data_IF_300992578479
#
_entry.id   IF_300992578479
#
_cell.length_a   1.000
_cell.length_b   1.000
_cell.length_c   1.000
_cell.angle_alpha   90.00
_cell.angle_beta   90.00
_cell.angle_gamma   90.00
#
_symmetry.space_group_name_H-M   'P 1'
#
loop_
_entity.id
_entity.type
_entity.pdbx_description
1 polymer ?
#
# COMPACT_ATOMS: atom_id res chain seq x y z
N UNK A 1 -14.74 42.72 13.52
CA UNK A 1 -15.43 41.63 12.31
C UNK A 1 -14.15 40.66 12.17
N UNK A 2 -14.49 39.74 12.65
CA UNK A 2 -13.76 38.40 12.71
C UNK A 2 -13.63 37.75 11.56
N UNK A 3 -12.69 37.22 10.71
CA UNK A 3 -12.38 36.57 9.84
C UNK A 3 -12.31 35.07 10.32
N UNK A 4 -13.53 34.19 10.44
CA UNK A 4 -13.31 32.66 10.23
C UNK A 4 -12.82 32.51 9.42
N UNK A 5 -11.38 31.89 9.41
CA UNK A 5 -11.08 30.84 8.51
C UNK A 5 -11.85 29.45 8.52
N UNK A 6 -12.53 29.23 7.33
CA UNK A 6 -13.29 27.67 7.22
C UNK A 6 -12.53 27.31 7.32
N UNK A 7 -12.29 26.04 8.07
CA UNK A 7 -11.59 25.01 8.13
C UNK A 7 -12.48 24.12 6.76
N UNK A 8 -11.41 23.82 6.03
CA UNK A 8 -11.85 22.99 4.88
C UNK A 8 -11.89 21.96 5.49
N UNK A 9 -13.21 21.72 5.81
CA UNK A 9 -13.76 20.07 6.08
C UNK A 9 -14.30 19.58 4.50
N UNK A 10 -12.92 18.98 4.52
CA UNK A 10 -12.57 17.59 3.61
C UNK A 10 -13.36 16.47 4.33
N UNK A 11 -14.48 16.54 4.45
CA UNK A 11 -15.07 15.55 5.31
C UNK A 11 -15.95 15.26 3.76
N UNK A 12 -15.29 15.03 2.89
CA UNK A 12 -15.94 13.99 1.45
C UNK A 12 -15.01 12.99 2.15
N UNK A 13 -16.95 11.87 1.96
CA UNK A 13 -16.02 10.17 2.16
C UNK A 13 -14.65 10.40 1.89
N UNK A 14 -13.75 9.61 2.45
CA UNK A 14 -12.53 9.23 2.37
C UNK A 14 -12.67 8.73 1.36
N UNK A 15 -11.80 9.10 0.35
CA UNK A 15 -11.15 8.72 -0.90
C UNK A 15 -10.32 8.22 -1.06
N UNK A 16 -10.47 7.01 0.21
CA UNK A 16 -10.10 6.07 0.00
C UNK A 16 -9.92 5.67 -1.41
N UNK A 17 -8.57 5.57 -2.35
CA UNK A 17 -8.51 5.38 -3.24
C UNK A 17 -9.75 4.70 -3.83
N UNK A 18 -10.68 5.21 -5.19
CA UNK A 18 -11.71 3.76 -5.72
C UNK A 18 -10.74 2.92 -6.27
N UNK A 19 -9.26 3.34 -6.54
CA UNK A 19 -8.36 2.33 -7.53
C UNK A 19 -8.16 0.91 -6.26
N UNK A 20 -8.10 1.41 -5.12
CA UNK A 20 -7.88 0.01 -3.84
C UNK A 20 -8.80 -0.95 -3.92
N UNK A 21 -10.39 -0.71 -4.09
CA UNK A 21 -11.21 -1.50 -3.98
C UNK A 21 -11.69 -2.15 -5.38
N UNK A 22 -11.15 -1.12 -6.85
CA UNK A 22 -11.25 -1.50 -7.69
C UNK A 22 -10.75 -2.07 -8.24
N UNK A 23 -9.24 -2.41 -7.74
CA UNK A 23 -8.23 -2.98 -8.44
C UNK A 23 -8.54 -4.60 -7.93
N UNK A 24 -8.43 -4.86 -6.41
CA UNK A 24 -9.03 -6.24 -6.03
C UNK A 24 -10.45 -6.63 -6.78
N UNK A 25 -11.42 -5.52 -7.30
CA UNK A 25 -13.01 -6.54 -7.70
C UNK A 25 -12.47 -6.59 -9.28
N UNK A 26 -11.11 -5.63 -9.86
CA UNK A 26 -11.05 -6.03 -11.26
C UNK A 26 -10.46 -7.37 -11.69
N UNK A 27 -9.04 -7.47 -10.89
CA UNK A 27 -8.36 -8.47 -10.87
C UNK A 27 -8.42 -9.70 -10.70
N UNK A 28 -9.84 -10.06 -9.88
CA UNK A 28 -9.51 -11.23 -9.16
C UNK A 28 -11.23 -11.70 -8.75
N UNK A 29 -12.01 -10.45 -8.93
CA UNK A 29 -14.00 -10.87 -8.82
C UNK A 29 -13.54 -10.99 -7.46
N UNK A 30 -12.89 -10.71 -6.76
CA UNK A 30 -13.05 -11.33 -5.22
C UNK A 30 -13.95 -9.85 -4.44
N UNK A 31 -15.19 -10.04 -3.63
CA UNK A 31 -15.56 -9.21 -3.12
C UNK A 31 -14.90 -8.69 -1.74
N UNK A 32 -14.67 -7.66 -1.74
CA UNK A 32 -13.75 -6.79 -0.57
C UNK A 32 -15.05 -6.84 0.33
N UNK A 33 -14.44 -7.54 1.87
CA UNK A 33 -14.98 -7.09 2.94
C UNK A 33 -14.88 -5.56 3.62
N UNK A 34 -15.65 -4.59 3.93
CA UNK A 34 -15.28 -3.05 4.53
C UNK A 34 -14.35 -3.28 5.79
N UNK A 35 -14.48 -5.12 6.34
CA UNK A 35 -13.93 -5.01 7.80
C UNK A 35 -12.72 -5.11 7.52
N UNK A 36 -11.97 -5.93 6.60
CA UNK A 36 -10.80 -5.88 5.92
C UNK A 36 -9.76 -5.11 5.79
N UNK A 37 -10.66 -4.09 5.67
CA UNK A 37 -9.77 -2.81 5.16
C UNK A 37 -8.90 -1.72 6.25
N UNK A 38 -8.34 -1.56 6.03
CA UNK A 38 -7.59 -0.70 7.87
C UNK A 38 -6.88 0.61 7.63
N UNK A 39 -6.72 1.67 7.70
CA UNK A 39 -6.02 2.73 7.29
C UNK A 39 -4.63 2.77 8.50
N UNK A 40 -3.74 2.62 7.85
CA UNK A 40 -1.86 2.38 8.51
C UNK A 40 -1.41 3.81 8.32
N UNK A 41 -2.19 4.75 7.88
CA UNK A 41 -1.41 6.44 8.19
C UNK A 41 -0.05 5.39 7.86
N UNK A 42 1.08 5.07 7.09
CA UNK A 42 2.16 4.98 6.65
C UNK A 42 2.90 4.66 7.42
N UNK A 43 2.35 4.09 8.81
CA UNK A 43 3.05 4.12 10.29
C UNK A 43 3.25 2.26 10.37
N UNK A 44 4.70 2.18 10.80
CA UNK A 44 4.76 1.06 11.01
C UNK A 44 4.01 -0.08 12.58
N UNK A 45 4.09 0.50 13.26
CA UNK A 45 3.19 0.79 14.76
C UNK A 45 1.29 0.56 14.70
N UNK A 46 1.08 1.17 14.08
CA UNK A 46 -0.21 1.49 13.59
C UNK A 46 -0.46 0.72 12.91
N UNK A 47 0.04 -0.13 11.54
CA UNK A 47 0.29 -1.58 10.78
C UNK A 47 0.00 -2.82 11.74
N UNK A 48 0.87 -2.13 12.61
CA UNK A 48 0.94 -3.73 13.55
C UNK A 48 -0.10 -4.02 14.63
N UNK A 49 -0.63 -2.97 15.25
CA UNK A 49 -1.86 -2.72 15.73
C UNK A 49 -3.22 -3.33 14.72
N UNK A 50 -3.35 -2.43 13.80
CA UNK A 50 -4.39 -3.35 12.90
C UNK A 50 -4.31 -4.73 12.37
N UNK A 51 -2.86 -5.49 12.05
CA UNK A 51 -2.58 -6.43 11.85
C UNK A 51 -2.95 -7.58 13.22
N UNK A 52 -2.48 -7.15 14.03
CA UNK A 52 -2.85 -7.90 15.39
C UNK A 52 -4.00 -8.27 15.81
N UNK A 53 -5.23 -7.04 15.20
CA UNK A 53 -6.35 -7.20 15.22
C UNK A 53 -6.81 -7.93 14.33
N UNK A 54 -7.10 -8.18 13.45
CA UNK A 54 -6.91 -8.80 12.28
C UNK A 54 -6.97 -10.78 12.31
N UNK A 55 -5.28 -10.17 12.46
CA UNK A 55 -5.02 -11.81 13.06
C UNK A 55 -5.57 -12.25 14.68
N UNK A 56 -6.23 -11.89 15.45
CA UNK A 56 -6.58 -12.20 16.37
C UNK A 56 -8.30 -12.76 15.92
N UNK A 57 -8.89 -11.88 15.04
CA UNK A 57 -10.54 -12.48 14.97
C UNK A 57 -10.64 -13.61 14.54
N UNK A 58 -11.73 -14.52 15.06
CA UNK A 58 -12.44 -15.50 14.94
C UNK A 58 -11.86 -16.49 13.34
N UNK A 59 -12.48 -15.61 12.17
CA UNK A 59 -11.86 -15.95 10.94
C UNK A 59 -10.58 -15.07 10.37
N UNK A 60 -9.16 -15.02 10.49
CA UNK A 60 -8.40 -13.91 10.47
C UNK A 60 -7.89 -14.39 8.93
N UNK A 61 -7.75 -12.90 8.15
CA UNK A 61 -6.89 -12.97 6.67
C UNK A 61 -6.01 -13.77 6.76
N UNK A 62 -5.34 -14.80 5.15
CA UNK A 62 -4.93 -15.81 5.05
C UNK A 62 -3.70 -14.79 4.41
N UNK A 63 -3.99 -13.86 3.87
CA UNK A 63 -2.93 -12.92 2.86
C UNK A 63 -3.26 -11.22 3.50
N UNK A 64 -1.89 -10.28 3.58
CA UNK A 64 -2.28 -9.37 3.96
C UNK A 64 -1.62 -8.16 2.61
N UNK A 65 -2.02 -7.36 1.99
CA UNK A 65 -1.41 -6.00 1.09
C UNK A 65 -1.50 -5.16 2.39
N UNK A 66 -0.17 -4.49 2.29
CA UNK A 66 -0.03 -3.30 3.15
C UNK A 66 0.02 -1.98 1.75
N UNK A 67 0.26 -1.27 1.82
CA UNK A 67 0.20 0.03 1.26
C UNK A 67 1.88 0.55 0.93
N UNK A 68 2.28 0.20 2.04
CA UNK A 68 3.93 0.16 2.27
C UNK A 68 4.90 -0.49 2.84
N UNK A 69 5.85 -0.89 2.02
CA UNK A 69 6.85 -1.90 2.88
C UNK A 69 6.95 -1.45 4.45
N UNK A 70 7.13 -0.35 5.25
CA UNK A 70 6.85 0.17 6.46
C UNK A 70 5.92 -0.38 6.89
N UNK A 71 4.76 -0.11 6.45
CA UNK A 71 3.28 -0.98 6.96
C UNK A 71 3.55 -2.55 6.98
N UNK A 72 4.27 -3.47 5.84
CA UNK A 72 4.25 -4.00 5.78
C UNK A 72 5.50 -4.72 6.95
N UNK A 73 6.54 -3.96 7.09
CA UNK A 73 7.13 -4.15 8.43
C UNK A 73 6.70 -4.40 9.68
N UNK A 74 5.52 -3.56 9.96
CA UNK A 74 4.69 -3.70 11.17
C UNK A 74 4.02 -4.84 11.03
N UNK A 75 3.02 -5.30 9.77
CA UNK A 75 2.10 -6.98 9.75
C UNK A 75 3.28 -7.80 10.40
N UNK A 76 4.62 -7.90 9.98
CA UNK A 76 6.07 -8.88 9.97
C UNK A 76 6.05 -9.01 11.42
N UNK A 77 5.81 -8.01 12.00
CA UNK A 77 6.48 -7.87 13.12
C UNK A 77 4.75 -8.02 14.16
N UNK A 78 3.67 -8.13 14.37
CA UNK A 78 2.77 -8.54 14.36
C UNK A 78 2.24 -9.84 14.39
N UNK A 79 2.40 -10.36 13.10
CA UNK A 79 3.01 -12.09 13.01
C UNK A 79 3.47 -12.77 13.81
N UNK A 80 5.31 -12.29 13.78
CA UNK A 80 5.86 -12.48 14.87
C UNK A 80 5.82 -12.71 16.44
N UNK A 81 5.29 -11.76 16.62
CA UNK A 81 4.32 -11.67 17.66
C UNK A 81 3.74 -12.99 18.51
N UNK A 82 2.87 -13.00 17.50
CA UNK A 82 1.33 -13.92 17.53
C UNK A 82 1.62 -15.22 17.29
N UNK A 83 2.82 -15.43 16.92
CA UNK A 83 3.37 -16.98 16.49
C UNK A 83 2.46 -17.57 15.00
N UNK A 84 2.63 -16.34 14.09
CA UNK A 84 1.51 -17.06 13.34
C UNK A 84 2.67 -17.08 11.90
N UNK A 85 2.70 -18.19 11.05
CA UNK A 85 3.46 -18.47 10.38
C UNK A 85 3.71 -18.14 9.06
N UNK A 86 4.62 -16.48 8.66
CA UNK A 86 4.77 -16.32 7.66
C UNK A 86 5.61 -17.15 6.45
N UNK A 87 5.76 -17.28 5.07
CA UNK A 87 4.35 -17.32 4.20
C UNK A 87 3.25 -18.12 4.95
N UNK A 88 3.57 -19.40 5.62
CA UNK A 88 2.98 -20.78 6.17
C UNK A 88 1.23 -20.70 6.30
N UNK A 89 0.90 -19.47 7.23
CA UNK A 89 -0.52 -19.48 7.45
C UNK A 89 -0.52 -17.93 7.38
N UNK A 90 0.05 -16.94 7.25
CA UNK A 90 -0.48 -15.65 6.96
C UNK A 90 0.63 -15.33 5.09
N UNK A 91 0.66 -14.85 4.17
CA UNK A 91 1.03 -13.91 2.99
C UNK A 91 1.10 -12.81 3.23
N UNK A 92 2.33 -12.32 2.96
CA UNK A 92 2.13 -9.94 3.19
C UNK A 92 3.09 -10.30 2.42
N UNK A 93 2.48 -8.96 1.40
CA UNK A 93 2.71 -7.93 0.36
C UNK A 93 2.41 -6.72 0.74
N UNK A 94 4.21 -6.10 0.70
CA UNK A 94 4.41 -4.96 0.26
C UNK A 94 3.54 -3.94 -0.70
N UNK A 95 4.41 -2.88 -0.18
CA UNK A 95 4.93 -1.97 -2.20
C UNK A 95 5.67 -0.81 -1.34
N UNK A 96 6.43 -0.25 -2.68
CA UNK A 96 7.83 0.52 -2.52
C UNK A 96 8.76 0.10 -3.15
N UNK A 97 9.30 -1.26 -2.27
CA UNK A 97 10.66 -1.89 -2.35
C UNK A 97 11.60 -1.43 -2.26
N UNK A 98 11.68 -0.87 -0.73
CA UNK A 98 13.20 -0.13 -0.30
C UNK A 98 13.97 -0.90 0.05
N UNK A 99 15.12 -0.82 0.59
CA UNK A 99 16.03 -0.81 0.75
C UNK A 99 15.82 -2.38 1.82
N UNK A 100 15.43 -1.98 2.87
CA UNK A 100 15.10 -3.36 3.85
C UNK A 100 14.13 -4.38 3.44
N UNK A 101 13.17 -4.34 2.42
CA UNK A 101 12.86 -4.97 1.99
C UNK A 101 13.10 -6.31 1.46
N UNK A 102 14.52 -6.26 0.80
CA UNK A 102 15.32 -7.25 0.20
C UNK A 102 15.76 -7.97 1.38
N UNK A 103 16.26 -7.37 2.17
CA UNK A 103 16.76 -8.35 3.74
C UNK A 103 16.00 -8.99 4.38
N UNK A 104 14.87 -8.44 4.65
CA UNK A 104 13.20 -9.05 5.04
C UNK A 104 13.19 -9.92 4.11
N UNK A 105 13.24 -10.60 3.17
CA UNK A 105 12.72 -11.24 2.54
C UNK A 105 11.56 -10.66 1.64
N UNK A 106 11.29 -9.53 1.96
CA UNK A 106 9.42 -9.09 1.81
C UNK A 106 9.53 -9.16 0.38
N UNK A 107 7.93 -9.84 0.14
CA UNK A 107 7.53 -9.93 -1.31
C UNK A 107 6.96 -8.44 -1.29
N UNK A 108 7.54 -7.30 -2.46
CA UNK A 108 6.34 -6.06 -2.43
C UNK A 108 6.63 -5.74 -3.86
N UNK A 109 5.82 -4.44 -4.28
CA UNK A 109 5.62 -4.20 -5.35
C UNK A 109 6.74 -2.80 -5.73
N UNK A 110 7.38 -3.37 -6.84
CA UNK A 110 8.90 -2.08 -6.50
C UNK A 110 8.05 -1.43 -7.73
N UNK A 111 8.21 -0.21 -7.63
CA UNK A 111 8.19 1.42 -8.23
C UNK A 111 9.08 2.31 -8.82
N UNK A 112 9.01 2.46 -9.70
CA UNK A 112 10.18 3.20 -10.67
C UNK A 112 10.60 4.58 -9.88
N UNK A 113 10.97 4.25 -9.02
CA UNK A 113 10.62 5.98 -7.73
C UNK A 113 11.63 6.70 -8.48
N UNK A 114 12.68 6.81 -8.67
CA UNK A 114 14.02 7.70 -9.74
C UNK A 114 13.51 8.22 -10.58
N UNK A 115 12.78 7.57 -11.61
CA UNK A 115 12.76 7.71 -12.78
C UNK A 115 10.87 8.61 -12.91
N UNK A 116 10.41 8.33 -12.24
CA UNK A 116 8.86 9.12 -11.44
C UNK A 116 9.48 10.31 -11.05
N UNK A 117 10.40 10.89 -10.39
CA UNK A 117 10.78 11.83 -9.58
C UNK A 117 11.66 13.02 -10.74
N UNK A 118 12.38 12.01 -11.95
CA UNK A 118 13.02 12.65 -13.14
C UNK A 118 12.21 13.07 -13.74
N UNK A 119 11.04 12.36 -14.39
CA UNK A 119 9.99 12.73 -15.17
C UNK A 119 9.14 13.75 -14.95
N UNK A 120 8.96 13.80 -13.59
CA UNK A 120 8.38 14.92 -12.89
C UNK A 120 8.94 16.07 -12.70
N UNK A 121 9.93 16.16 -12.63
CA UNK A 121 10.78 17.72 -12.77
C UNK A 121 10.87 17.71 -14.06
N UNK A 122 11.63 17.34 -15.07
CA UNK A 122 10.92 17.27 -16.70
C UNK A 122 9.97 18.07 -17.11
N UNK A 123 9.24 17.46 -16.58
CA UNK A 123 7.28 18.32 -17.02
C UNK A 123 6.98 19.12 -16.23
N UNK A 124 7.62 19.53 -15.00
CA UNK A 124 7.20 20.77 -14.73
C UNK A 124 8.33 21.79 -14.95
N UNK A 125 9.78 21.35 -15.49
CA UNK A 125 10.29 22.62 -16.02
C UNK A 125 9.50 22.80 -17.20
N UNK A 126 9.56 22.16 -17.95
CA UNK A 126 9.20 22.27 -19.18
C UNK A 126 7.61 23.04 -19.04
N UNK A 127 7.25 22.81 -18.30
CA UNK A 127 5.68 23.75 -17.91
C UNK A 127 6.28 25.83 -17.40
N UNK A 128 6.98 25.25 -16.69
CA UNK A 128 7.65 26.52 -16.23
C UNK A 128 8.48 27.15 -17.42
N UNK A 129 8.51 26.84 -18.78
CA UNK A 129 8.86 27.41 -19.86
C UNK A 129 7.94 27.72 -20.61
N UNK A 130 6.52 27.19 -19.99
CA UNK A 130 5.60 27.58 -21.18
C UNK A 130 5.45 26.65 -22.36
N UNK A 131 5.99 25.64 -22.42
CA UNK A 131 5.87 24.52 -23.32
C UNK A 131 4.70 23.58 -23.02
N UNK A 132 3.85 22.90 -23.98
CA UNK A 132 2.67 21.93 -23.28
C UNK A 132 3.66 20.67 -23.41
N UNK A 133 2.83 19.85 -22.57
CA UNK A 133 3.50 19.02 -21.88
C UNK A 133 2.15 17.88 -22.29
N UNK A 134 2.06 16.72 -22.86
CA UNK A 134 1.29 15.69 -23.26
C UNK A 134 1.91 14.31 -23.04
N UNK A 135 1.36 13.13 -22.80
CA UNK A 135 0.11 13.65 -22.15
C UNK A 135 -0.17 13.86 -20.37
N UNK A 136 -1.35 14.50 -20.46
CA UNK A 136 -1.03 14.92 -18.94
C UNK A 136 -1.20 13.86 -17.65
N UNK A 137 -1.26 12.26 -18.09
CA UNK A 137 -1.38 11.70 -16.94
C UNK A 137 -0.41 10.78 -17.96
N UNK A 138 1.00 10.03 -17.16
CA UNK A 138 1.91 8.96 -17.71
C UNK A 138 1.46 7.71 -16.92
N UNK A 139 1.74 6.13 -17.12
CA UNK A 139 2.20 5.51 -16.43
C UNK A 139 3.10 4.90 -16.36
N UNK A 140 3.79 4.81 -15.40
CA UNK A 140 4.97 3.92 -15.21
C UNK A 140 5.36 2.73 -14.43
N UNK A 141 5.75 1.75 -15.41
CA UNK A 141 5.84 0.01 -15.19
C UNK A 141 5.77 -0.16 -13.84
N UNK A 142 5.38 -0.99 -12.71
CA UNK A 142 5.82 -1.69 -11.60
C UNK A 142 6.17 -3.01 -12.18
N UNK A 143 6.68 -3.34 -10.78
CA UNK A 143 7.17 -4.89 -11.12
C UNK A 143 7.12 -5.58 -9.31
N UNK A 144 6.18 -6.86 -9.73
CA UNK A 144 6.20 -7.42 -8.55
C UNK A 144 7.60 -7.96 -8.14
N UNK A 145 8.30 -8.15 -6.67
CA UNK A 145 9.42 -8.27 -6.23
C UNK A 145 8.47 -9.65 -5.50
N UNK A 146 8.43 -11.11 -6.25
CA UNK A 146 8.34 -11.85 -5.13
C UNK A 146 9.44 -12.27 -4.32
N UNK A 147 9.40 -12.89 -3.03
CA UNK A 147 9.87 -13.11 -2.29
C UNK A 147 9.29 -14.35 -1.04
N UNK A 148 10.00 -14.64 0.49
CA UNK A 148 10.23 -15.03 0.80
C UNK A 148 8.79 -14.95 1.76
N UNK A 149 7.95 -14.27 1.82
CA UNK A 149 6.74 -13.13 2.93
C UNK A 149 5.60 -13.61 1.88
N UNK A 150 5.79 -14.40 1.29
CA UNK A 150 4.17 -14.90 0.33
C UNK A 150 4.47 -16.08 -0.68
N UNK A 151 3.37 -16.71 -0.32
CA UNK A 151 3.16 -17.94 -1.29
C UNK A 151 1.98 -18.07 -1.97
N UNK A 152 1.50 -19.57 -2.53
CA UNK A 152 0.64 -19.83 -3.05
C UNK A 152 -0.78 -20.09 -2.28
N UNK A 153 -2.04 -19.58 -2.37
CA UNK A 153 -2.92 -19.85 -1.67
C UNK A 153 -2.68 -21.04 -1.42
N UNK A 154 -3.33 -21.67 -0.21
CA UNK A 154 -3.88 -23.48 0.17
C UNK A 154 -5.32 -23.15 -0.25
N UNK A 155 -6.07 -24.37 -0.91
CA UNK A 155 -7.21 -24.48 -1.83
C UNK A 155 -7.88 -25.21 -0.14
#
# INVERSE_FOLDING_TARGET
MAHRRRSNDLGGPSTSFPGERGILRAAAGIDVEPGLIRQGSHDAAVAAEHAAQLLKAPDPPSAIFAASDTQAIGVLSAADRLGVAVPGQLSVVGFDDIESAAFLGLSTVRQPLALSGAEGARRLCARLRGEQVRPLRQELPIELMARGTSARARR
#
